data_IF_777102436537
#
_entry.id   IF_777102436537
#
_cell.length_a   1.000
_cell.length_b   1.000
_cell.length_c   1.000
_cell.angle_alpha   90.00
_cell.angle_beta   90.00
_cell.angle_gamma   90.00
#
_symmetry.space_group_name_H-M   'P 1'
#
loop_
_entity.id
_entity.type
_entity.pdbx_description
1 polymer ?
#
# COMPACT_ATOMS: atom_id res chain seq x y z
N UNK A 1 10.32 3.27 -6.24
CA UNK A 1 10.08 4.14 -5.06
C UNK A 1 10.92 4.61 -3.80
N UNK A 2 11.16 5.63 -3.43
CA UNK A 2 12.19 6.02 -2.60
C UNK A 2 10.95 6.63 -1.42
N UNK A 3 12.32 6.07 -0.29
CA UNK A 3 11.44 5.96 1.17
C UNK A 3 12.69 6.91 1.76
N UNK A 4 12.53 7.73 3.25
CA UNK A 4 13.21 8.36 4.24
C UNK A 4 13.00 7.20 5.37
N UNK A 5 13.57 6.75 5.97
CA UNK A 5 13.34 5.94 7.60
C UNK A 5 14.28 6.82 8.43
N UNK A 6 13.70 7.36 9.24
CA UNK A 6 14.17 7.94 10.66
C UNK A 6 14.83 6.54 11.63
N UNK A 7 15.81 7.19 12.18
CA UNK A 7 16.67 5.95 13.24
C UNK A 7 16.76 6.46 14.44
N UNK A 8 16.64 7.97 14.42
CA UNK A 8 17.15 8.89 15.61
C UNK A 8 18.18 9.77 15.99
N UNK A 9 18.92 9.88 15.04
CA UNK A 9 19.83 10.25 14.73
C UNK A 9 20.29 10.45 12.91
N UNK A 10 19.60 9.93 12.29
CA UNK A 10 19.89 10.35 10.91
C UNK A 10 18.56 9.51 9.97
N UNK A 11 18.89 9.99 8.59
CA UNK A 11 17.81 9.35 7.99
C UNK A 11 18.59 8.29 7.11
N UNK A 12 17.78 7.01 7.04
CA UNK A 12 18.11 6.38 5.70
C UNK A 12 17.49 6.44 4.37
N UNK A 13 18.16 6.40 3.20
CA UNK A 13 17.32 6.37 1.95
C UNK A 13 17.20 5.05 1.35
N UNK A 14 15.85 4.83 1.33
CA UNK A 14 15.43 3.91 0.91
C UNK A 14 15.09 4.03 -0.59
N UNK A 15 15.70 2.78 -1.32
CA UNK A 15 15.72 2.92 -3.05
C UNK A 15 15.25 1.36 -3.14
N UNK A 16 13.94 1.24 -3.94
CA UNK A 16 13.36 -0.05 -4.64
C UNK A 16 12.83 0.01 -5.70
N UNK A 17 13.89 -0.53 -7.00
CA UNK A 17 12.75 -0.66 -8.31
C UNK A 17 12.31 -1.81 -8.61
N UNK A 18 11.38 -1.76 -9.41
CA UNK A 18 10.35 -2.80 -10.12
C UNK A 18 11.39 -3.03 -11.43
N UNK A 19 11.54 -4.16 -11.79
CA UNK A 19 12.03 -5.01 -12.93
C UNK A 19 10.97 -4.45 -14.24
N UNK A 20 9.49 -4.58 -13.57
CA UNK A 20 8.97 -4.19 -15.15
C UNK A 20 7.12 -3.44 -13.92
N UNK A 21 6.52 -2.44 -14.64
CA UNK A 21 5.95 -1.45 -14.16
C UNK A 21 6.33 -0.62 -12.99
N UNK A 22 5.36 0.17 -11.82
CA UNK A 22 5.62 0.63 -11.16
C UNK A 22 4.64 1.11 -9.82
N UNK A 23 5.47 0.75 -8.50
CA UNK A 23 4.06 1.15 -7.32
C UNK A 23 3.30 2.18 -7.93
N UNK A 24 2.18 1.51 -7.14
CA UNK A 24 1.21 2.55 -6.95
C UNK A 24 0.86 3.56 -6.16
N UNK A 25 1.64 4.20 -6.18
CA UNK A 25 1.90 5.18 -4.98
C UNK A 25 1.58 6.52 -5.12
N UNK A 26 0.94 7.40 -3.97
CA UNK A 26 0.12 8.62 -3.84
C UNK A 26 1.49 9.54 -4.48
N UNK A 27 0.57 10.46 -5.36
CA UNK A 27 1.62 11.30 -6.16
C UNK A 27 1.35 12.73 -5.57
N UNK A 28 0.39 13.24 -5.07
CA UNK A 28 0.60 14.53 -4.34
C UNK A 28 0.68 14.24 -2.65
N UNK A 29 1.49 14.96 -2.37
CA UNK A 29 1.35 15.81 -0.56
C UNK A 29 0.04 15.69 0.12
N UNK A 30 -1.32 16.29 -0.44
CA UNK A 30 -2.37 15.93 -0.54
C UNK A 30 -3.12 14.11 -0.15
N UNK A 31 -2.52 13.81 -1.19
CA UNK A 31 -2.65 11.91 -0.65
C UNK A 31 -1.05 11.86 -0.03
N UNK A 32 -0.66 12.38 0.19
CA UNK A 32 0.40 11.19 2.02
C UNK A 32 -0.36 10.34 2.97
N UNK A 33 -0.35 9.58 2.39
CA UNK A 33 -1.35 8.61 3.21
C UNK A 33 -0.50 8.24 4.63
N UNK A 34 -0.84 8.13 5.77
CA UNK A 34 -0.21 7.08 6.81
C UNK A 34 -1.15 5.46 6.48
N UNK A 35 0.41 4.51 6.63
CA UNK A 35 -0.18 3.18 5.98
C UNK A 35 0.44 2.39 7.03
N UNK A 36 -0.44 1.29 6.92
CA UNK A 36 -0.23 0.04 8.39
C UNK A 36 0.62 -1.00 7.86
N UNK A 37 1.38 -1.30 8.62
CA UNK A 37 2.24 -2.15 8.36
C UNK A 37 1.99 -3.43 6.89
N UNK A 38 0.67 -3.86 7.35
CA UNK A 38 0.04 -4.69 5.92
C UNK A 38 0.07 -4.09 4.76
N UNK A 39 -0.02 -2.66 4.71
CA UNK A 39 -0.17 -2.14 3.46
C UNK A 39 1.26 -1.86 2.80
N UNK A 40 2.48 -1.73 3.83
CA UNK A 40 3.66 -1.62 3.63
C UNK A 40 4.17 -2.82 2.85
N UNK A 41 3.57 -4.30 3.85
CA UNK A 41 4.02 -5.12 2.94
C UNK A 41 3.09 -5.84 1.95
N UNK A 42 1.85 -5.45 1.52
CA UNK A 42 1.67 -5.47 0.36
C UNK A 42 1.97 -4.61 -0.72
N UNK A 43 2.67 -3.29 -0.66
CA UNK A 43 3.36 -2.72 -1.63
C UNK A 43 4.58 -3.55 -1.80
N UNK A 44 5.51 -4.02 -0.92
CA UNK A 44 6.89 -4.69 -0.90
C UNK A 44 6.12 -6.04 -2.00
N UNK A 45 5.52 -6.21 -2.38
CA UNK A 45 4.46 -7.55 -2.73
C UNK A 45 4.37 -7.37 -4.41
N UNK A 46 3.96 -5.95 -4.50
CA UNK A 46 3.39 -5.41 -5.59
C UNK A 46 1.78 -4.94 -5.72
N UNK A 47 1.46 -5.12 -4.48
CA UNK A 47 0.05 -5.08 -4.54
C UNK A 47 -0.21 -3.85 -4.13
N UNK A 48 -1.49 -2.59 -4.88
CA UNK A 48 -2.17 -1.68 -4.41
C UNK A 48 -2.21 -1.35 -2.65
N UNK A 49 -1.64 -0.59 -2.37
CA UNK A 49 -1.73 0.12 -0.65
C UNK A 49 -3.62 -0.03 -0.42
N UNK A 50 -4.41 0.73 -1.73
CA UNK A 50 -5.98 0.77 -1.59
C UNK A 50 -6.29 -0.18 -2.37
N UNK A 51 -7.57 -0.68 -2.37
CA UNK A 51 -7.87 -1.58 -3.33
C UNK A 51 -8.70 -0.73 -4.09
N UNK A 52 -8.69 -0.89 -5.52
CA UNK A 52 -9.89 -0.14 -6.32
C UNK A 52 -10.89 -1.05 -6.50
N UNK A 53 -11.02 -2.14 -6.17
CA UNK A 53 -12.15 -2.70 -6.21
C UNK A 53 -12.88 -4.08 -4.75
N UNK A 54 -13.13 -3.18 -3.67
CA UNK A 54 -12.98 -3.82 -2.56
C UNK A 54 -14.12 -4.80 -2.52
N UNK A 55 -14.17 -6.02 -1.97
CA UNK A 55 -15.24 -6.76 -1.77
C UNK A 55 -15.66 -6.80 -1.23
N UNK A 56 -17.13 -6.25 -1.27
CA UNK A 56 -18.38 -5.67 -0.03
C UNK A 56 -18.38 -7.20 0.42
N UNK A 57 -18.89 -7.57 2.17
CA UNK A 57 -19.43 -8.55 2.64
C UNK A 57 -20.69 -8.34 1.55
N UNK A 58 -20.89 -9.51 1.61
CA UNK A 58 -22.36 -10.16 1.00
C UNK A 58 -23.38 -10.25 2.57
N UNK A 59 -23.80 -9.36 2.76
CA UNK A 59 -25.06 -9.40 3.99
C UNK A 59 -25.98 -9.80 4.16
N UNK A 60 -26.40 -10.47 2.71
CA UNK A 60 -27.45 -11.74 3.18
C UNK A 60 -26.82 -13.11 2.15
N UNK A 61 -27.00 -14.47 3.55
CA UNK A 61 -26.85 -15.34 3.35
C UNK A 61 -28.34 -15.94 2.82
N UNK A 62 -28.50 -15.96 1.71
CA UNK A 62 -29.81 -16.48 0.94
C UNK A 62 -29.86 -18.08 1.68
N UNK A 63 -30.73 -18.07 3.12
CA UNK A 63 -30.95 -19.48 3.10
C UNK A 63 -31.64 -20.28 2.43
N UNK A 64 -30.13 -20.89 1.75
CA UNK A 64 -31.26 -21.70 0.63
C UNK A 64 -32.30 -22.83 1.49
N UNK A 65 -33.62 -22.59 1.18
CA UNK A 65 -35.04 -23.66 1.73
C UNK A 65 -35.15 -24.49 0.81
#
# INVERSE_FOLDING_TARGET
MKGLLWEGDGFLLLYKRLDNGAFSWPRSAEEALEISSEQYAMLMQGLEIIPKHPIRPNDNPKRLM
#
